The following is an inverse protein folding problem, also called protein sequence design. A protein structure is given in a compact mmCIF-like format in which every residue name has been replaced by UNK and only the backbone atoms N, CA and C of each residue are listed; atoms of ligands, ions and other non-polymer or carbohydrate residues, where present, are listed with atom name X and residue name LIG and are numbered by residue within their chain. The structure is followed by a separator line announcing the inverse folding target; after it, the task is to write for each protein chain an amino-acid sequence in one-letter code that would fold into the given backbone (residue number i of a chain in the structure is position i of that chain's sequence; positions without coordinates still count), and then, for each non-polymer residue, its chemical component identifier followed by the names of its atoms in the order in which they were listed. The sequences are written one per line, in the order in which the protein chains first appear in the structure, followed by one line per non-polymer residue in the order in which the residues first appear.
data_IF_196224603893
#
_entry.id   IF_196224603893
#
_cell.length_a   1.000
_cell.length_b   1.000
_cell.length_c   1.000
_cell.angle_alpha   90.00
_cell.angle_beta   90.00
_cell.angle_gamma   90.00
#
_symmetry.space_group_name_H-M   'P 1'
#
loop_
_entity.id
_entity.type
_entity.pdbx_description
1 polymer ?
#
# COMPACT_ATOMS: atom_id res chain seq x y z
N UNK A 1 16.53 14.58 -8.64
CA UNK A 1 15.73 13.57 -9.03
C UNK A 1 14.86 13.20 -8.64
N UNK A 2 13.63 13.22 -9.28
CA UNK A 2 11.88 12.77 -9.37
C UNK A 2 11.61 11.52 -8.94
N UNK A 3 11.18 11.09 -8.04
CA UNK A 3 10.68 10.11 -7.82
C UNK A 3 11.95 8.96 -7.10
N UNK A 4 12.11 10.01 -6.16
CA UNK A 4 13.45 8.72 -5.22
C UNK A 4 13.01 8.21 -4.05
N UNK A 5 12.07 8.56 -3.70
CA UNK A 5 11.49 7.76 -2.65
C UNK A 5 10.60 6.59 -2.66
N UNK A 6 9.93 7.26 -4.11
CA UNK A 6 8.61 6.17 -4.71
C UNK A 6 9.88 4.46 -5.19
N UNK A 7 10.73 5.43 -5.64
CA UNK A 7 12.15 3.94 -6.19
C UNK A 7 12.60 3.00 -5.02
N UNK A 8 12.70 4.42 -3.42
CA UNK A 8 13.24 3.71 -2.46
C UNK A 8 11.79 2.66 -2.15
N UNK A 9 10.84 2.64 -1.82
CA UNK A 9 10.06 2.16 -1.61
C UNK A 9 9.66 0.46 -2.20
N UNK A 10 9.71 1.20 -2.97
CA UNK A 10 9.82 -0.22 -4.86
C UNK A 10 10.98 -1.26 -4.83
N UNK A 11 12.51 -0.46 -4.11
CA UNK A 11 13.44 -1.39 -4.97
C UNK A 11 13.29 -2.38 -2.84
N UNK A 12 12.94 -1.56 -1.85
CA UNK A 12 12.66 -2.03 -0.18
C UNK A 12 11.88 -3.42 -0.60
N UNK A 13 11.11 -2.90 -0.98
CA UNK A 13 9.46 -4.13 -1.16
C UNK A 13 10.31 -5.69 -1.92
N UNK A 14 10.68 -5.20 -3.10
CA UNK A 14 11.54 -6.24 -3.78
C UNK A 14 12.44 -7.04 -2.66
N UNK A 15 13.11 -6.14 -2.14
CA UNK A 15 14.50 -7.04 -1.02
C UNK A 15 13.99 -7.96 0.08
N UNK A 16 12.95 -6.87 0.65
CA UNK A 16 12.21 -8.13 1.70
C UNK A 16 11.47 -8.97 0.76
N UNK A 17 10.95 -9.13 -0.17
CA UNK A 17 10.05 -10.23 -0.56
C UNK A 17 10.79 -11.45 -0.87
N UNK A 18 11.78 -10.77 -1.65
CA UNK A 18 13.35 -11.91 -1.70
C UNK A 18 13.65 -12.48 -0.44
N UNK A 19 14.22 -11.77 0.55
CA UNK A 19 14.23 -12.14 2.24
C UNK A 19 12.76 -12.94 2.63
N UNK A 20 11.65 -12.80 2.04
CA UNK A 20 10.97 -13.62 2.88
C UNK A 20 10.66 -14.71 1.87
N UNK A 21 10.88 -15.09 0.77
CA UNK A 21 11.06 -16.08 0.11
C UNK A 21 12.21 -17.41 0.65
N UNK A 22 13.63 -16.54 0.79
CA UNK A 22 14.13 -17.30 1.37
C UNK A 22 14.43 -17.54 3.11
N UNK A 23 13.39 -17.26 3.57
CA UNK A 23 13.43 -17.47 5.13
C UNK A 23 12.23 -17.91 5.53
N UNK A 24 11.01 -17.37 4.84
CA UNK A 24 9.43 -18.11 5.58
C UNK A 24 9.22 -17.32 6.26
N UNK A 25 9.98 -15.79 6.37
CA UNK A 25 9.34 -14.74 7.64
C UNK A 25 8.78 -14.41 6.84
N UNK A 26 6.98 -13.59 7.56
CA UNK A 26 6.36 -12.63 7.39
C UNK A 26 5.93 -11.91 8.70
N UNK A 27 6.23 -10.40 8.19
CA UNK A 27 5.90 -9.82 9.57
C UNK A 27 4.90 -8.81 8.65
N UNK A 28 3.92 -8.92 9.91
CA UNK A 28 1.97 -7.96 9.24
C UNK A 28 1.76 -7.74 10.53
N UNK A 29 1.24 -6.97 10.92
CA UNK A 29 0.46 -6.20 11.51
C UNK A 29 -0.82 -7.37 12.16
N UNK A 30 -0.83 -7.92 13.32
CA UNK A 30 -1.96 -8.65 13.89
C UNK A 30 -2.42 -7.81 14.88
N UNK A 31 -3.97 -7.39 14.86
CA UNK A 31 -4.61 -6.92 15.82
C UNK A 31 -4.54 -7.96 16.71
N UNK A 32 -4.10 -9.03 17.31
CA UNK A 32 -4.43 -9.95 18.63
C UNK A 32 -2.90 -9.46 19.15
N UNK A 33 -1.92 -9.15 18.57
CA UNK A 33 -0.31 -9.52 19.26
C UNK A 33 0.14 -8.86 18.35
N UNK A 34 0.15 -7.59 18.16
CA UNK A 34 0.79 -6.38 17.41
C UNK A 34 1.92 -5.77 18.33
N UNK A 35 3.30 -5.57 17.54
CA UNK A 35 4.08 -4.83 18.65
C UNK A 35 4.46 -3.56 17.72
N UNK A 36 4.83 -2.21 18.80
CA UNK A 36 5.01 -0.87 17.54
C UNK A 36 5.62 -0.68 16.63
N UNK A 37 6.51 -1.32 16.11
CA UNK A 37 7.26 -2.14 14.72
C UNK A 37 6.26 -1.95 13.65
N UNK A 38 5.38 -3.08 13.99
CA UNK A 38 4.71 -3.93 13.03
C UNK A 38 3.32 -2.78 12.27
N UNK A 39 3.55 -1.58 12.99
CA UNK A 39 2.23 -0.35 12.03
C UNK A 39 3.33 0.34 11.45
N UNK A 40 4.47 0.06 10.69
CA UNK A 40 5.25 0.69 9.38
C UNK A 40 5.99 -0.46 8.67
N UNK A 41 6.55 -2.10 9.91
CA UNK A 41 6.94 -3.08 8.60
C UNK A 41 6.22 -3.90 8.33
N UNK A 42 4.93 -4.15 8.27
CA UNK A 42 4.10 -4.35 7.89
C UNK A 42 3.85 -4.33 6.44
N UNK A 43 4.04 -3.23 5.93
CA UNK A 43 3.63 -2.44 5.00
C UNK A 43 5.05 -2.55 3.62
N UNK A 44 5.82 -3.22 3.95
CA UNK A 44 7.10 -3.78 3.33
C UNK A 44 7.00 -5.44 2.96
N UNK A 45 6.19 -6.08 3.78
CA UNK A 45 5.93 -7.63 3.27
C UNK A 45 4.78 -7.73 2.89
N UNK A 46 4.91 -8.74 2.35
CA UNK A 46 4.07 -9.15 0.77
C UNK A 46 3.30 -10.69 1.05
N UNK A 47 2.03 -10.69 1.34
CA UNK A 47 1.21 -12.24 0.91
C UNK A 47 1.89 -13.49 0.25
N UNK A 48 1.92 -12.72 -1.34
CA UNK A 48 1.99 -13.48 -2.60
C UNK A 48 2.95 -12.51 -3.77
N UNK A 49 3.53 -13.05 -4.55
CA UNK A 49 4.44 -12.59 -5.81
C UNK A 49 2.88 -11.69 -6.76
N UNK A 50 1.93 -12.30 -6.62
CA UNK A 50 0.69 -11.30 -7.62
C UNK A 50 0.34 -9.99 -6.47
N UNK A 51 0.18 -10.25 -5.06
CA UNK A 51 0.15 -9.22 -3.91
C UNK A 51 1.48 -7.97 -4.52
N UNK A 52 2.49 -8.07 -4.19
CA UNK A 52 4.08 -7.57 -4.79
C UNK A 52 3.39 -7.09 -5.96
N UNK A 53 3.42 -7.59 -7.07
CA UNK A 53 3.11 -7.15 -8.26
C UNK A 53 2.45 -5.68 -8.56
N UNK A 54 1.00 -5.92 -7.89
CA UNK A 54 0.08 -4.95 -8.10
C UNK A 54 -0.13 -3.96 -7.14
N UNK A 55 0.91 -4.19 -6.11
CA UNK A 55 1.33 -2.93 -5.26
C UNK A 55 2.03 -2.07 -5.57
N UNK A 56 3.37 -3.14 -6.49
CA UNK A 56 4.47 -2.25 -7.66
C UNK A 56 4.30 -1.21 -8.48
N UNK A 57 3.42 -2.47 -9.48
CA UNK A 57 2.58 -1.21 -10.19
C UNK A 57 1.75 0.05 -9.91
N UNK A 58 1.08 -0.46 -8.89
CA UNK A 58 0.23 1.01 -8.48
C UNK A 58 0.94 1.92 -7.91
N UNK A 59 2.28 1.49 -7.22
CA UNK A 59 2.81 2.56 -6.78
C UNK A 59 3.68 3.56 -7.68
N UNK A 60 4.03 2.59 -8.50
CA UNK A 60 4.97 3.40 -9.99
C UNK A 60 3.97 4.26 -10.49
N UNK A 61 2.46 4.13 -11.07
CA UNK A 61 1.56 4.90 -11.45
C UNK A 61 1.15 5.82 -10.61
N UNK A 62 0.56 5.76 -9.43
CA UNK A 62 0.13 6.70 -8.28
C UNK A 62 1.37 7.35 -7.56
N UNK A 63 2.37 6.69 -6.90
CA UNK A 63 3.13 7.24 -6.18
C UNK A 63 4.14 8.03 -6.37
N UNK A 64 4.43 7.46 -7.95
CA UNK A 64 5.63 8.64 -8.72
C UNK A 64 5.13 9.88 -9.03
N UNK A 65 3.68 9.67 -9.16
CA UNK A 65 3.29 11.17 -10.01
C UNK A 65 2.79 11.95 -8.76
N UNK A 66 1.98 11.05 -7.76
CA UNK A 66 2.11 12.06 -6.00
C UNK A 66 3.47 12.76 -5.64
N UNK A 67 4.38 12.02 -6.01
CA UNK A 67 5.55 12.08 -5.13
C UNK A 67 6.41 13.40 -6.09
N UNK A 68 6.21 13.54 -7.63
CA UNK A 68 6.13 14.55 -8.45
C UNK A 68 5.33 16.20 -7.57
N UNK A 69 4.20 15.75 -7.61
CA UNK A 69 3.39 16.90 -7.57
C UNK A 69 3.83 17.64 -5.89
N UNK A 70 3.94 16.59 -4.55
CA UNK A 70 3.73 17.00 -3.38
C UNK A 70 5.24 17.33 -3.11
N UNK A 71 6.49 16.63 -3.54
CA UNK A 71 7.63 16.76 -3.27
C UNK A 71 8.09 15.35 -2.67
N UNK A 72 9.24 14.82 -2.57
CA UNK A 72 10.12 14.03 -1.86
C UNK A 72 9.81 14.18 -0.66
N UNK A 73 10.17 14.91 0.50
CA UNK A 73 10.13 14.98 2.01
C UNK A 73 8.44 15.12 2.47
N UNK A 74 7.68 16.14 1.76
CA UNK A 74 6.32 15.47 2.22
C UNK A 74 5.85 14.42 1.35
N UNK A 75 6.19 13.52 0.55
CA UNK A 75 5.47 12.40 0.42
C UNK A 75 6.36 11.18 1.13
N UNK A 76 7.71 11.24 1.92
CA UNK A 76 7.82 10.56 3.03
C UNK A 76 7.03 10.58 4.11
N UNK A 77 7.17 11.79 4.64
CA UNK A 77 6.21 12.35 5.56
C UNK A 77 4.75 11.44 5.36
N UNK A 78 4.46 11.72 4.12
CA UNK A 78 2.74 11.23 3.89
C UNK A 78 3.19 9.53 4.19
N UNK A 79 3.50 9.16 3.74
CA UNK A 79 3.67 7.54 3.95
C UNK A 79 3.72 6.93 4.94
N UNK A 80 4.77 7.51 6.16
CA UNK A 80 4.19 7.37 7.21
C UNK A 80 2.77 7.50 8.00
N UNK A 81 2.58 8.69 7.78
CA UNK A 81 1.44 9.27 8.37
C UNK A 81 0.13 8.27 7.86
N UNK A 82 0.11 8.05 6.47
CA UNK A 82 -1.21 6.78 5.53
C UNK A 82 -0.78 5.58 5.88
N UNK A 83 0.45 5.21 6.31
CA UNK A 83 0.73 3.58 6.69
C UNK A 83 0.34 3.09 8.28
N UNK A 84 0.43 4.70 9.15
CA UNK A 84 0.21 4.16 10.39
C UNK A 84 -1.13 4.60 10.51
N UNK A 85 -2.06 5.19 10.28
CA UNK A 85 -3.32 5.63 9.89
C UNK A 85 -4.20 4.15 9.31
N UNK A 86 -3.45 3.60 8.60
CA UNK A 86 -4.17 2.34 7.64
C UNK A 86 -4.10 1.45 8.12
N UNK A 87 -3.10 1.07 9.70
CA UNK A 87 -2.65 0.10 10.33
C UNK A 87 -3.93 0.47 11.35
N UNK A 88 -4.07 1.41 12.00
CA UNK A 88 -4.94 1.80 12.83
C UNK A 88 -6.69 1.20 12.54
N UNK A 89 -7.03 1.44 11.14
CA UNK A 89 -8.27 1.23 10.44
C UNK A 89 -8.38 -0.38 10.32
N UNK A 90 -7.62 -0.79 10.36
CA UNK A 90 -7.20 -2.41 9.90
C UNK A 90 -7.65 -3.19 10.98
N UNK A 91 -7.22 -2.47 12.26
CA UNK A 91 -7.01 -2.83 14.11
C UNK A 91 -8.43 -2.64 14.41
N UNK A 92 -9.21 -1.74 14.00
CA UNK A 92 -10.56 -1.07 14.79
C UNK A 92 -11.62 -1.80 13.33
N UNK A 93 -11.36 -2.05 12.09
CA UNK A 93 -12.20 -2.91 11.42
C UNK A 93 -12.08 -4.22 12.04
N UNK A 94 -11.10 -4.91 12.29
CA UNK A 94 -10.99 -6.04 12.56
C UNK A 94 -9.92 -6.45 13.76
N UNK A 95 -10.59 -6.39 15.16
CA UNK A 95 -9.88 -6.60 15.95
C UNK A 95 -9.35 -7.52 16.98
N UNK A 96 -10.50 -8.51 16.16
CA UNK A 96 -9.99 -9.90 17.04
C UNK A 96 -9.32 -11.09 16.19
N UNK A 97 -9.02 -10.30 14.98
CA UNK A 97 -8.63 -11.63 13.49
C UNK A 97 -7.14 -11.53 14.12
N UNK A 98 -6.60 -12.93 13.94
CA UNK A 98 -5.20 -13.70 13.96
C UNK A 98 -4.29 -13.61 12.48
N UNK A 99 -5.23 -13.32 11.84
CA UNK A 99 -4.81 -12.62 10.17
C UNK A 99 -3.84 -11.70 9.78
N UNK A 100 -2.57 -11.86 9.42
CA UNK A 100 -2.00 -10.40 9.73
C UNK A 100 -2.13 -9.50 8.26
N UNK A 101 -2.19 -8.22 8.38
CA UNK A 101 -2.05 -7.24 7.62
C UNK A 101 -0.69 -7.04 6.79
N UNK A 102 -0.73 -7.06 5.87
CA UNK A 102 0.94 -6.95 5.14
C UNK A 102 0.68 -5.84 4.03
N UNK A 103 1.37 -5.23 3.32
CA UNK A 103 1.80 -4.88 1.76
C UNK A 103 1.36 -3.32 1.86
N UNK A 104 1.83 -2.56 0.58
CA UNK A 104 1.82 -1.34 0.93
C UNK A 104 0.49 -0.44 -0.01
N UNK A 105 -0.67 -1.26 0.09
CA UNK A 105 -2.24 -1.02 -0.33
C UNK A 105 -3.12 0.01 0.30
N UNK A 106 -2.26 -0.12 1.74
CA UNK A 106 -3.06 1.29 2.68
C UNK A 106 -2.27 2.76 2.28
N UNK A 107 -1.07 2.75 1.88
CA UNK A 107 -0.29 3.78 1.45
C UNK A 107 -0.77 4.57 0.20
N UNK A 108 -0.99 2.97 -1.10
CA UNK A 108 -1.12 3.43 -2.13
C UNK A 108 -2.75 4.08 -2.17
N UNK A 109 -3.68 3.40 -1.25
CA UNK A 109 -5.33 4.25 -1.19
C UNK A 109 -5.10 5.46 -0.89
N UNK A 110 -4.39 5.68 0.14
CA UNK A 110 -3.71 7.18 1.07
C UNK A 110 -3.32 8.11 -0.55
N UNK A 111 -2.58 7.52 -1.09
CA UNK A 111 -1.62 8.48 -2.32
C UNK A 111 -3.48 8.24 -3.38
N UNK A 112 -3.73 7.56 -3.35
CA UNK A 112 -4.88 7.73 -4.82
C UNK A 112 -6.11 9.07 -4.30
N UNK A 113 -6.38 8.84 -2.56
CA UNK A 113 -7.00 9.46 -1.83
C UNK A 113 -6.37 10.94 -2.08
N UNK A 114 -5.20 11.11 -1.46
CA UNK A 114 -4.34 12.78 -1.62
C UNK A 114 -4.71 12.99 -3.13
N UNK A 115 -4.49 12.42 -4.16
CA UNK A 115 -4.25 13.37 -5.35
C UNK A 115 -5.48 13.53 -5.52
N UNK A 116 -6.40 12.76 -5.74
CA UNK A 116 -8.00 13.13 -5.96
C UNK A 116 -8.44 14.50 -5.10
N UNK A 117 -8.05 14.84 -3.97
CA UNK A 117 -8.42 16.02 -3.19
C UNK A 117 -6.89 17.18 -3.86
N UNK A 118 -6.29 16.99 -4.34
CA UNK A 118 -4.99 18.07 -4.88
C UNK A 118 -5.36 18.19 -6.42
N UNK A 119 -5.41 17.33 -7.24
CA UNK A 119 -5.75 17.35 -8.33
C UNK A 119 -6.75 18.71 -9.03
N UNK A 120 -6.55 19.74 -9.25
CA UNK A 120 -7.19 20.31 -10.19
C UNK A 120 -7.22 20.33 -11.49
N UNK A 121 -6.20 19.22 -12.66
CA UNK A 121 -5.85 19.90 -13.83
C UNK A 121 -6.99 19.40 -14.48
N UNK A 122 -7.10 19.44 -15.84
CA UNK A 122 -7.55 19.28 -17.12
C UNK A 122 -7.77 17.57 -17.13
N UNK A 123 -7.10 17.14 -16.67
CA UNK A 123 -7.33 15.10 -16.49
C UNK A 123 -8.60 14.79 -15.19
N UNK A 124 -8.96 15.99 -14.67
CA UNK A 124 -9.27 15.28 -12.93
C UNK A 124 -10.29 14.20 -12.85
N UNK A 125 -11.20 14.33 -14.63
CA UNK A 125 -12.35 13.37 -14.43
C UNK A 125 -11.73 11.66 -14.46
N UNK A 126 -10.71 11.89 -15.54
CA UNK A 126 -9.63 10.74 -15.96
C UNK A 126 -8.50 10.22 -14.94
N UNK A 127 -8.52 10.80 -13.94
CA UNK A 127 -7.61 10.26 -12.58
C UNK A 127 -9.04 9.42 -11.66
N UNK A 128 -9.62 10.79 -11.64
CA UNK A 128 -11.26 10.17 -10.86
C UNK A 128 -11.30 8.14 -11.39
N UNK A 129 -11.51 8.63 -12.74
CA UNK A 129 -12.14 6.96 -13.20
C UNK A 129 -11.25 6.11 -13.13
N UNK A 130 -9.67 6.18 -13.28
CA UNK A 130 -8.85 5.40 -13.05
C UNK A 130 -8.54 5.16 -11.75
N UNK A 131 -8.71 5.76 -10.83
CA UNK A 131 -8.77 5.53 -9.32
C UNK A 131 -9.62 4.77 -8.76
N UNK A 132 -10.84 5.24 -9.00
CA UNK A 132 -12.43 4.43 -9.00
C UNK A 132 -12.11 3.20 -9.24
N UNK A 133 -11.99 2.53 -11.22
CA UNK A 133 -11.21 1.54 -11.34
C UNK A 133 -10.83 1.08 -10.63
N UNK A 134 -9.70 1.31 -10.61
CA UNK A 134 -8.42 0.78 -9.57
C UNK A 134 -9.15 -0.02 -7.66
N UNK A 135 -9.61 0.98 -7.23
CA UNK A 135 -10.34 0.66 -5.92
C UNK A 135 -11.59 -0.70 -6.40
N UNK A 136 -12.28 -0.75 -7.41
CA UNK A 136 -13.67 -1.65 -7.95
C UNK A 136 -12.83 -2.70 -7.91
N UNK A 137 -11.73 -2.55 -9.07
CA UNK A 137 -11.00 -3.40 -9.58
C UNK A 137 -10.54 -4.29 -8.34
N UNK A 138 -9.48 -3.74 -7.62
CA UNK A 138 -8.80 -4.70 -6.34
C UNK A 138 -10.24 -5.46 -5.27
N UNK A 139 -11.23 -4.60 -4.88
CA UNK A 139 -12.36 -4.95 -4.31
C UNK A 139 -12.65 -6.25 -4.74
N UNK A 140 -13.10 -6.24 -6.33
CA UNK A 140 -13.95 -6.98 -6.83
C UNK A 140 -12.83 -8.49 -7.25
N UNK A 141 -11.06 -8.01 -7.08
CA UNK A 141 -10.24 -9.68 -6.88
C UNK A 141 -10.46 -10.06 -5.30
N UNK A 142 -10.47 -9.30 -4.35
CA UNK A 142 -10.62 -9.64 -3.03
C UNK A 142 -12.08 -10.23 -2.95
N UNK A 143 -12.98 -9.44 -3.68
CA UNK A 143 -14.23 -10.62 -2.66
C UNK A 143 -14.70 -12.21 -3.92
N UNK A 144 -13.83 -11.68 -5.06
CA UNK A 144 -14.02 -13.27 -5.46
C UNK A 144 -12.71 -14.58 -5.46
N UNK A 145 -11.92 -13.99 -4.81
CA UNK A 145 -10.22 -14.67 -4.31
C UNK A 145 -9.49 -14.94 -5.82
N UNK A 146 -9.90 -14.32 -6.50
CA UNK A 146 -8.90 -14.46 -7.76
C UNK A 146 -7.58 -13.99 -7.97
N UNK A 147 -7.06 -13.71 -6.56
CA UNK A 147 -5.84 -13.45 -6.37
C UNK A 147 -5.26 -13.78 -5.12
N UNK A 148 -5.98 -14.83 -4.38
CA UNK A 148 -5.94 -15.35 -2.45
C UNK A 148 -5.52 -14.20 -1.63
N UNK A 149 -4.18 -14.32 -1.14
CA UNK A 149 -4.40 -13.40 -0.16
C UNK A 149 -3.45 -12.12 -0.18
N UNK A 150 -4.47 -11.37 -1.63
CA UNK A 150 -4.74 -9.34 -1.82
C UNK A 150 -4.90 -8.94 -0.62
N UNK A 151 -5.77 -9.67 0.54
CA UNK A 151 -6.67 -9.24 0.91
C UNK A 151 -6.55 -9.68 2.08
N UNK A 152 -5.43 -9.59 2.79
CA UNK A 152 -5.20 -9.53 4.17
C UNK A 152 -5.70 -7.81 4.32
N UNK A 153 -5.88 -6.82 3.96
CA UNK A 153 -6.61 -5.74 4.14
C UNK A 153 -5.40 -4.39 4.91
N UNK A 154 -4.70 -3.70 4.35
CA UNK A 154 -4.10 -2.22 4.51
C UNK A 154 -5.10 -1.69 3.90
#
# INVERSE_FOLDING_TARGET
MKGKFTLFLFLTAILVFIYQIKTGTLIGLNPSYFSYEDFILYAFFHSSSTHLAFNLLALLFFGYYFEEKVGTERYAVFFFITTVFSAIVYILIYPTTDTPCVGLSGFIFGVIGGDLVLYQGKYKNYLILISLFYVCFTVFLIYYNLVGNIAHAA
#
